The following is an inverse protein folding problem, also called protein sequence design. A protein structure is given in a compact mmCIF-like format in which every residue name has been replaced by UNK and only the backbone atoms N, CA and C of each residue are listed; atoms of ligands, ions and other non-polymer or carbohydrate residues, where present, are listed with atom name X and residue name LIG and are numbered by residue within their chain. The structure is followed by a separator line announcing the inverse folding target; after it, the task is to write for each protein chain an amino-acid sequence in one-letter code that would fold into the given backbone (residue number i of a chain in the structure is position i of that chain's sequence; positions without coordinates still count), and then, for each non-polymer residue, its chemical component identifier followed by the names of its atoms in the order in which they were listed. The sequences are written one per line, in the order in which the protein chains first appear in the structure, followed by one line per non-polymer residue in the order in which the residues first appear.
data_IF_478033483088
#
_entry.id   IF_478033483088
#
_cell.length_a   1.000
_cell.length_b   1.000
_cell.length_c   1.000
_cell.angle_alpha   90.00
_cell.angle_beta   90.00
_cell.angle_gamma   90.00
#
_symmetry.space_group_name_H-M   'P 1'
#
loop_
_entity.id
_entity.type
_entity.pdbx_description
1 polymer ?
#
# COMPACT_ATOMS: atom_id res chain seq x y z
N UNK A 1 2.11 28.66 10.55
CA UNK A 1 3.15 27.64 11.61
C UNK A 1 3.39 26.16 11.47
N UNK A 2 1.77 25.30 11.44
CA UNK A 2 2.03 23.93 12.15
C UNK A 2 2.47 23.39 10.16
N UNK A 3 2.42 24.47 9.16
CA UNK A 3 3.29 23.40 7.92
C UNK A 3 4.71 24.17 7.42
N UNK A 4 5.44 24.65 8.16
CA UNK A 4 6.96 24.96 8.23
C UNK A 4 7.37 24.20 9.12
N UNK A 5 6.80 24.06 10.33
CA UNK A 5 7.35 22.48 11.59
C UNK A 5 7.40 21.38 11.11
N UNK A 6 6.07 20.92 9.73
CA UNK A 6 6.04 19.64 9.38
C UNK A 6 7.24 19.71 8.45
N UNK A 7 7.24 20.70 7.33
CA UNK A 7 8.15 20.84 6.17
C UNK A 7 9.71 20.68 6.57
N UNK A 8 10.25 20.78 8.02
CA UNK A 8 11.32 21.07 8.61
C UNK A 8 11.64 19.50 9.11
N UNK A 9 10.41 19.16 9.54
CA UNK A 9 10.47 17.48 10.04
C UNK A 9 10.40 16.84 9.07
N UNK A 10 9.75 16.74 7.95
CA UNK A 10 9.79 15.67 6.49
C UNK A 10 11.04 15.69 5.88
N UNK A 11 11.97 17.00 6.15
CA UNK A 11 13.31 16.74 5.68
C UNK A 11 14.46 16.63 6.34
N UNK A 12 14.58 16.14 7.51
CA UNK A 12 15.31 15.73 8.16
C UNK A 12 15.14 14.25 8.65
N UNK A 13 16.09 12.96 7.75
CA UNK A 13 15.86 11.64 8.29
C UNK A 13 15.57 11.37 9.15
N UNK A 14 17.04 12.02 10.24
CA UNK A 14 16.22 11.02 11.71
C UNK A 14 14.98 11.96 12.60
N UNK A 15 14.45 13.15 12.24
CA UNK A 15 12.95 13.46 12.73
C UNK A 15 11.95 12.83 11.78
N UNK A 16 12.49 12.56 10.51
CA UNK A 16 10.93 11.83 9.33
C UNK A 16 10.47 10.35 10.39
N UNK A 17 11.65 9.69 11.26
CA UNK A 17 10.89 8.56 11.81
C UNK A 17 10.11 8.73 12.68
N UNK A 18 10.68 9.88 13.68
CA UNK A 18 9.91 10.08 14.97
C UNK A 18 8.42 10.34 14.45
N UNK A 19 8.32 11.56 13.42
CA UNK A 19 7.58 12.65 13.24
C UNK A 19 6.11 11.06 12.84
N UNK A 20 6.87 10.08 11.65
CA UNK A 20 5.98 9.51 11.29
C UNK A 20 5.45 8.49 12.27
N UNK A 21 6.02 8.44 13.36
CA UNK A 21 5.16 7.05 14.09
C UNK A 21 4.30 8.03 15.00
N UNK A 22 4.61 9.31 15.31
CA UNK A 22 3.50 10.02 16.22
C UNK A 22 2.86 10.42 15.29
N UNK A 23 2.40 10.73 14.32
CA UNK A 23 1.45 10.69 13.09
C UNK A 23 0.24 9.54 12.68
N UNK A 24 0.94 8.32 12.80
CA UNK A 24 0.41 7.28 12.93
C UNK A 24 -0.54 6.70 14.17
N UNK A 25 0.18 7.04 15.48
CA UNK A 25 -0.73 7.27 16.85
C UNK A 25 -1.45 7.96 16.75
N UNK A 26 -1.48 9.35 16.58
CA UNK A 26 -2.28 10.07 16.24
C UNK A 26 -3.26 9.95 15.48
N UNK A 27 -3.39 9.43 14.64
CA UNK A 27 -4.60 8.95 13.55
C UNK A 27 -5.02 7.83 13.79
N UNK A 28 -4.39 6.74 14.58
CA UNK A 28 -4.85 5.79 15.25
C UNK A 28 -5.72 6.28 16.77
N UNK A 29 -5.68 6.99 17.47
CA UNK A 29 -6.01 7.27 18.81
C UNK A 29 -7.38 8.21 18.12
N UNK A 30 -7.35 8.95 16.76
CA UNK A 30 -8.65 9.07 16.55
C UNK A 30 -9.63 8.47 15.69
N UNK A 31 -8.95 7.45 15.21
CA UNK A 31 -10.03 6.52 14.66
C UNK A 31 -11.25 5.90 15.06
N UNK A 32 -12.45 5.90 14.47
CA UNK A 32 -13.60 5.38 14.87
C UNK A 32 -14.47 6.43 15.45
N UNK A 33 -13.90 7.57 16.69
CA UNK A 33 -14.91 8.51 17.13
C UNK A 33 -15.16 9.72 15.89
N UNK A 34 -13.73 10.30 15.16
CA UNK A 34 -13.58 11.47 14.73
C UNK A 34 -13.23 11.53 12.77
N UNK A 35 -13.89 10.14 12.65
CA UNK A 35 -13.16 9.77 10.96
C UNK A 35 -13.74 10.88 9.87
N UNK A 36 -15.34 11.47 10.03
CA UNK A 36 -15.71 12.42 9.15
C UNK A 36 -14.49 14.09 9.19
N UNK A 37 -14.09 14.29 10.76
CA UNK A 37 -13.13 15.35 10.88
C UNK A 37 -11.96 15.11 10.59
N UNK A 38 -11.26 13.97 10.58
CA UNK A 38 -10.15 13.80 9.90
C UNK A 38 -10.22 13.58 8.32
N UNK A 39 -11.29 13.17 7.81
CA UNK A 39 -11.96 13.61 6.26
C UNK A 39 -11.43 14.41 5.78
N UNK A 40 -12.50 15.37 6.34
CA UNK A 40 -12.25 17.01 5.81
C UNK A 40 -11.48 17.59 6.07
N UNK A 41 -10.91 17.52 6.93
CA UNK A 41 -9.29 17.84 7.43
C UNK A 41 -8.37 17.47 6.50
N UNK A 42 -8.11 16.50 6.49
CA UNK A 42 -7.24 15.64 5.07
C UNK A 42 -7.65 16.63 3.37
N UNK A 43 -8.68 16.11 3.55
CA UNK A 43 -9.31 16.36 2.03
C UNK A 43 -8.88 17.99 1.77
N UNK A 44 -9.41 18.79 2.63
CA UNK A 44 -8.96 20.34 3.17
C UNK A 44 -7.55 20.91 3.02
N UNK A 45 -6.67 20.38 3.41
CA UNK A 45 -5.59 20.48 3.84
C UNK A 45 -4.84 19.40 2.53
N UNK A 46 -5.39 19.05 1.21
CA UNK A 46 -4.77 18.91 0.36
C UNK A 46 -5.66 19.25 -1.14
N UNK A 47 -6.47 19.43 -1.14
CA UNK A 47 -7.51 20.39 -1.90
C UNK A 47 -7.53 21.65 -1.96
N UNK A 48 -7.45 22.65 -0.55
CA UNK A 48 -7.99 23.81 0.13
C UNK A 48 -9.52 23.41 -0.33
N UNK A 49 -10.26 22.90 -0.57
CA UNK A 49 -11.52 22.72 -0.40
C UNK A 49 -12.06 22.02 0.55
N UNK A 50 -13.45 22.41 0.72
CA UNK A 50 -14.46 21.54 2.23
C UNK A 50 -14.59 20.34 1.50
N UNK A 51 -14.84 18.83 2.03
CA UNK A 51 -14.99 17.76 1.63
C UNK A 51 -17.25 17.69 1.76
N UNK A 52 -16.93 17.44 0.57
CA UNK A 52 -19.10 17.02 0.62
C UNK A 52 -19.28 16.14 0.98
N UNK A 53 -19.83 14.93 1.93
CA UNK A 53 -19.95 13.98 2.26
C UNK A 53 -21.44 13.66 1.65
N UNK A 54 -22.28 14.67 2.13
CA UNK A 54 -23.66 14.39 2.37
C UNK A 54 -24.06 14.62 0.36
N UNK A 55 -23.65 14.79 -0.90
CA UNK A 55 -23.76 15.29 -2.19
C UNK A 55 -22.39 15.19 -2.69
N UNK A 56 -21.89 14.17 -2.75
CA UNK A 56 -20.57 14.24 -3.51
C UNK A 56 -20.56 13.84 -4.92
N UNK A 57 -20.00 14.99 -5.63
CA UNK A 57 -19.94 15.63 -6.71
C UNK A 57 -18.55 15.07 -7.57
N UNK A 58 -17.70 15.42 -6.92
CA UNK A 58 -16.38 14.67 -7.39
C UNK A 58 -15.82 13.88 -7.43
N UNK A 59 -14.57 13.23 -8.19
CA UNK A 59 -14.39 12.06 -7.75
C UNK A 59 -13.47 11.52 -6.31
N UNK A 60 -12.71 12.61 -6.11
CA UNK A 60 -12.60 12.45 -4.62
C UNK A 60 -13.21 12.24 -3.50
N UNK A 61 -14.38 13.14 -3.84
CA UNK A 61 -15.91 13.55 -2.71
C UNK A 61 -16.34 12.15 -2.66
N UNK A 62 -16.55 11.10 -3.90
CA UNK A 62 -16.93 9.80 -4.02
C UNK A 62 -16.44 8.93 -3.42
N UNK A 63 -14.90 8.85 -3.48
CA UNK A 63 -14.18 7.79 -2.68
C UNK A 63 -14.36 7.96 -0.99
N UNK A 64 -14.11 9.16 -1.08
CA UNK A 64 -14.20 9.60 0.44
C UNK A 64 -15.48 8.91 0.90
N UNK A 65 -16.43 9.06 0.38
CA UNK A 65 -17.56 8.59 0.69
C UNK A 65 -17.63 7.20 0.60
N UNK A 66 -16.75 6.66 -0.41
CA UNK A 66 -16.80 5.23 -0.23
C UNK A 66 -16.39 4.55 0.90
N UNK A 67 -14.97 5.40 1.53
CA UNK A 67 -14.49 4.82 2.47
C UNK A 67 -15.53 4.37 3.83
N UNK A 68 -16.60 5.35 3.97
CA UNK A 68 -17.29 5.25 5.17
C UNK A 68 -18.61 4.56 4.71
N UNK A 69 -19.32 4.36 3.43
CA UNK A 69 -20.55 3.67 3.32
C UNK A 69 -20.33 2.53 2.15
N UNK A 70 -19.10 1.67 1.69
CA UNK A 70 -19.14 0.87 1.36
C UNK A 70 -18.11 -0.26 1.27
N UNK A 71 -19.18 -1.09 2.23
CA UNK A 71 -17.97 -2.01 3.08
C UNK A 71 -18.22 -3.20 2.85
N UNK A 72 -18.13 -4.07 1.66
CA UNK A 72 -17.74 -5.07 1.18
C UNK A 72 -16.68 -5.93 1.29
N UNK A 73 -16.61 -7.01 2.09
CA UNK A 73 -15.48 -8.26 2.41
C UNK A 73 -14.79 -8.51 1.43
N UNK A 74 -15.16 -8.63 -0.13
CA UNK A 74 -14.40 -8.65 -0.99
C UNK A 74 -13.03 -7.68 -1.25
N UNK A 75 -13.63 -6.63 -0.61
CA UNK A 75 -12.49 -5.53 -0.94
C UNK A 75 -11.25 -5.81 0.10
N UNK A 76 -11.30 -6.40 1.20
CA UNK A 76 -10.86 -6.37 2.20
C UNK A 76 -10.12 -7.88 1.55
N UNK A 77 -10.27 -9.08 0.80
CA UNK A 77 -9.80 -9.92 0.12
C UNK A 77 -9.05 -9.51 -1.10
N UNK A 78 -9.03 -8.67 -1.77
CA UNK A 78 -8.63 -8.49 -2.90
C UNK A 78 -7.53 -6.93 -2.20
N UNK A 79 -7.55 -5.93 -1.10
CA UNK A 79 -6.22 -5.51 -0.57
C UNK A 79 -5.58 -6.34 0.21
N UNK A 80 -5.62 -7.77 0.09
CA UNK A 80 -4.83 -8.38 1.30
C UNK A 80 -3.76 -9.11 0.00
N UNK A 81 -2.25 -8.50 -0.09
CA UNK A 81 -1.51 -9.28 -1.14
C UNK A 81 -1.54 -10.83 -0.87
N UNK A 82 -1.63 -11.15 0.11
CA UNK A 82 -1.69 -12.74 0.56
C UNK A 82 -3.07 -13.24 -0.08
N UNK A 83 -4.50 -12.61 0.04
CA UNK A 83 -5.67 -13.16 0.34
C UNK A 83 -6.27 -13.10 -1.48
N UNK A 84 -5.56 -12.02 -1.91
CA UNK A 84 -6.28 -11.71 -3.32
C UNK A 84 -5.59 -13.14 -4.52
N UNK A 85 -4.32 -13.58 -3.90
CA UNK A 85 -3.86 -14.94 -4.65
C UNK A 85 -4.76 -15.98 -4.90
N UNK A 86 -5.68 -16.07 -3.67
CA UNK A 86 -7.00 -17.47 -3.63
C UNK A 86 -7.73 -16.87 -5.02
N UNK A 87 -8.53 -15.07 -4.38
CA UNK A 87 -9.74 -15.07 -5.53
C UNK A 87 -9.35 -14.84 -7.29
N UNK A 88 -7.95 -14.78 -6.89
CA UNK A 88 -7.38 -14.74 -8.94
C UNK A 88 -7.18 -16.47 -8.99
N UNK A 89 -6.92 -17.27 -8.24
CA UNK A 89 -7.30 -18.41 -8.57
C UNK A 89 -8.71 -19.07 -9.18
N UNK A 90 -9.71 -18.89 -7.97
CA UNK A 90 -10.53 -19.14 -7.95
C UNK A 90 -11.29 -18.42 -9.47
N UNK A 91 -10.98 -17.37 -9.88
CA UNK A 91 -11.25 -16.50 -11.30
C UNK A 91 -10.70 -17.60 -12.16
N UNK A 92 -10.09 -18.64 -12.69
CA UNK A 92 -9.34 -19.05 -13.43
C UNK A 92 -7.64 -18.54 -13.69
N UNK A 93 -7.28 -17.65 -13.21
CA UNK A 93 -6.31 -16.62 -13.61
C UNK A 93 -4.83 -16.97 -12.53
N UNK A 94 -4.38 -18.11 -12.52
CA UNK A 94 -3.32 -18.16 -12.01
C UNK A 94 -2.15 -17.62 -12.54
N UNK A 95 -2.36 -18.12 -13.47
CA UNK A 95 -1.04 -17.84 -14.72
C UNK A 95 -0.30 -16.67 -14.85
N UNK A 96 -1.48 -15.49 -13.97
CA UNK A 96 -0.94 -14.11 -13.99
C UNK A 96 -0.32 -13.78 -12.65
N UNK A 97 -0.30 -14.54 -11.81
CA UNK A 97 0.42 -14.48 -10.19
C UNK A 97 1.64 -14.69 -10.56
N UNK A 98 2.64 -13.68 -10.05
CA UNK A 98 3.86 -13.53 -9.38
C UNK A 98 4.15 -15.11 -8.36
N UNK A 99 5.44 -15.81 -8.43
CA UNK A 99 5.71 -16.79 -8.03
C UNK A 99 5.66 -16.55 -6.13
N UNK A 100 5.28 -17.60 -5.23
CA UNK A 100 5.28 -16.84 -3.83
C UNK A 100 6.13 -18.32 -3.58
N UNK A 101 7.20 -17.73 -2.81
CA UNK A 101 8.49 -18.44 -2.26
C UNK A 101 7.93 -18.95 -0.83
N UNK A 102 7.84 -18.14 -0.09
CA UNK A 102 7.26 -17.90 1.88
C UNK A 102 6.22 -17.67 2.14
N UNK A 103 5.75 -17.73 2.98
CA UNK A 103 5.17 -16.84 3.87
C UNK A 103 5.04 -16.94 5.50
N UNK A 104 4.97 -15.66 5.98
CA UNK A 104 5.43 -16.02 7.48
C UNK A 104 4.35 -14.98 8.26
N UNK A 105 4.11 -15.06 9.41
CA UNK A 105 3.10 -15.33 9.66
C UNK A 105 3.75 -13.77 10.99
N UNK A 106 4.90 -14.36 11.39
CA UNK A 106 5.64 -13.22 12.45
C UNK A 106 7.21 -13.10 11.59
N UNK A 107 7.59 -12.25 12.09
CA UNK A 107 9.08 -11.69 11.80
C UNK A 107 10.04 -12.53 12.13
N UNK A 108 9.80 -13.30 13.50
CA UNK A 108 10.90 -14.55 14.21
C UNK A 108 11.21 -15.31 13.13
N UNK A 109 10.03 -15.78 12.62
CA UNK A 109 9.97 -16.87 11.76
C UNK A 109 11.13 -16.94 10.75
N UNK A 110 11.23 -16.10 10.15
CA UNK A 110 13.01 -15.07 9.18
C UNK A 110 13.59 -15.58 9.85
N UNK A 111 13.95 -17.03 10.01
CA UNK A 111 15.50 -17.03 10.46
C UNK A 111 16.73 -17.45 9.77
N UNK A 112 16.49 -17.41 8.41
CA UNK A 112 17.70 -17.24 7.33
C UNK A 112 16.99 -17.32 6.21
N UNK A 113 17.31 -17.12 4.74
CA UNK A 113 17.11 -16.61 3.34
C UNK A 113 18.29 -17.65 3.03
N UNK A 114 18.61 -18.96 3.41
CA UNK A 114 19.46 -19.84 2.59
C UNK A 114 18.96 -20.33 1.56
N UNK A 115 17.37 -20.83 1.52
CA UNK A 115 16.48 -21.91 0.86
C UNK A 115 15.75 -20.67 0.11
N UNK A 116 16.17 -19.20 0.03
CA UNK A 116 15.43 -18.41 -1.01
C UNK A 116 15.93 -18.31 -1.74
N UNK A 117 15.78 -17.54 -3.49
CA UNK A 117 16.80 -17.67 -4.66
C UNK A 117 17.45 -16.24 -4.48
N UNK A 118 18.45 -16.21 -5.49
CA UNK A 118 19.58 -15.18 -4.81
C UNK A 118 18.58 -13.45 -4.78
N UNK A 119 17.73 -13.87 -6.13
CA UNK A 119 16.87 -12.19 -5.69
C UNK A 119 15.56 -12.77 -5.33
N UNK A 120 14.85 -11.90 -4.29
CA UNK A 120 13.52 -12.24 -3.98
C UNK A 120 13.05 -10.83 -3.52
N UNK A 121 11.29 -10.91 -3.10
CA UNK A 121 11.29 -9.68 -2.79
C UNK A 121 10.41 -10.38 -1.42
N UNK A 122 10.39 -9.20 0.19
CA UNK A 122 9.81 -9.37 0.95
C UNK A 122 8.49 -8.28 1.11
N UNK A 123 7.49 -8.54 1.55
CA UNK A 123 6.61 -7.35 1.25
C UNK A 123 5.76 -7.57 2.80
N UNK A 124 4.97 -6.91 3.12
CA UNK A 124 3.75 -6.65 4.12
C UNK A 124 2.72 -7.46 3.31
N UNK A 125 1.58 -7.56 3.95
CA UNK A 125 0.69 -7.99 2.50
C UNK A 125 -0.49 -6.80 2.87
N UNK A 126 -0.77 -6.36 4.15
CA UNK A 126 -1.89 -5.37 4.46
C UNK A 126 -1.43 -3.96 4.58
N UNK A 127 -0.27 -3.19 3.88
CA UNK A 127 0.28 -2.29 4.07
C UNK A 127 0.48 -1.84 2.69
N UNK A 128 0.99 -0.10 2.67
CA UNK A 128 1.39 0.36 1.42
C UNK A 128 3.34 0.38 2.10
N UNK A 129 4.30 0.44 1.56
CA UNK A 129 5.74 0.70 2.04
C UNK A 129 6.45 -0.23 2.66
N UNK A 130 5.66 -1.38 3.39
CA UNK A 130 6.29 -2.76 3.89
C UNK A 130 7.04 -3.39 2.94
N UNK A 131 8.32 -2.87 2.66
CA UNK A 131 8.74 -3.72 1.35
C UNK A 131 10.16 -3.48 1.34
N UNK A 132 10.49 -4.75 0.90
CA UNK A 132 12.56 -5.25 1.01
C UNK A 132 12.81 -5.55 -0.44
N UNK A 133 13.53 -4.91 -1.20
CA UNK A 133 13.81 -6.04 -2.37
C UNK A 133 15.68 -6.68 -2.08
N UNK A 134 15.43 -7.74 -2.01
CA UNK A 134 16.99 -8.56 -2.22
C UNK A 134 17.64 -8.56 -3.69
N UNK A 135 18.72 -8.02 -3.74
CA UNK A 135 19.01 -7.88 -5.34
C UNK A 135 19.58 -8.55 -5.79
N UNK A 136 20.74 -9.20 -4.48
CA UNK A 136 22.15 -9.94 -4.09
C UNK A 136 22.08 -10.83 -2.72
N UNK A 137 21.69 -11.56 -2.53
CA UNK A 137 21.61 -12.95 -1.16
C UNK A 137 22.78 -12.55 -0.24
N UNK A 138 23.95 -12.71 -0.87
CA UNK A 138 25.81 -12.13 -0.10
C UNK A 138 25.73 -11.38 0.79
N UNK A 139 25.09 -9.75 0.09
CA UNK A 139 25.41 -9.10 0.89
C UNK A 139 24.09 -7.97 1.21
N UNK A 140 23.19 -9.36 1.29
CA UNK A 140 21.66 -8.99 2.34
C UNK A 140 21.52 -8.67 3.87
N UNK A 141 21.64 -7.06 4.15
CA UNK A 141 21.09 -7.26 5.36
C UNK A 141 19.97 -7.48 6.09
N UNK A 142 19.35 -8.80 6.44
CA UNK A 142 18.53 -9.61 7.09
C UNK A 142 17.95 -8.06 8.15
N UNK A 143 19.04 -8.31 9.07
CA UNK A 143 18.89 -7.97 10.47
C UNK A 143 17.65 -6.17 10.09
N UNK A 144 18.34 -5.48 9.38
CA UNK A 144 18.03 -4.23 8.78
C UNK A 144 16.70 -4.08 8.08
N UNK A 145 16.67 -5.36 7.11
CA UNK A 145 15.07 -5.77 6.59
C UNK A 145 14.43 -6.02 7.33
N UNK A 146 14.50 -7.14 8.64
CA UNK A 146 13.50 -7.36 9.53
C UNK A 146 13.13 -6.18 10.46
N UNK A 147 14.05 -5.19 10.57
CA UNK A 147 13.70 -3.93 11.51
C UNK A 147 12.46 -3.07 10.86
N UNK A 148 12.81 -3.18 9.51
CA UNK A 148 12.11 -2.52 8.52
C UNK A 148 10.57 -3.18 8.56
N UNK A 149 10.68 -4.22 8.40
CA UNK A 149 9.04 -4.96 8.03
C UNK A 149 8.65 -5.29 9.25
N UNK A 150 9.07 -5.45 10.49
CA UNK A 150 8.70 -5.37 12.42
C UNK A 150 7.49 -3.63 12.03
N UNK A 151 8.29 -2.91 12.11
CA UNK A 151 7.88 -1.90 11.89
C UNK A 151 6.64 -1.87 11.21
N UNK A 152 6.36 -1.77 10.14
CA UNK A 152 5.29 -2.39 9.04
C UNK A 152 4.08 -3.19 9.36
N UNK A 153 4.67 -4.01 9.92
CA UNK A 153 3.96 -5.28 10.91
C UNK A 153 2.82 -4.76 11.67
N UNK A 154 3.53 -3.60 12.47
CA UNK A 154 2.61 -3.13 13.43
C UNK A 154 1.41 -2.21 13.08
N UNK A 155 1.83 -1.64 11.87
CA UNK A 155 0.81 -0.49 10.78
C UNK A 155 -0.64 -1.42 10.59
N UNK A 156 -1.65 -0.56 10.91
CA UNK A 156 -2.54 -0.53 10.30
C UNK A 156 -3.16 0.28 9.19
N UNK A 157 -2.53 0.28 8.14
CA UNK A 157 -3.40 0.70 6.73
C UNK A 157 -4.62 1.85 7.02
N UNK A 158 -5.20 1.20 7.52
CA UNK A 158 -6.87 1.97 7.96
C UNK A 158 -6.57 3.17 8.65
N UNK A 159 -5.87 3.05 9.72
CA UNK A 159 -5.67 3.88 10.64
C UNK A 159 -5.41 5.29 9.56
N UNK A 160 -4.01 5.19 8.39
CA UNK A 160 -3.74 6.59 7.84
C UNK A 160 -4.90 6.99 6.90
N UNK A 161 -5.32 5.98 5.84
CA UNK A 161 -6.24 6.28 5.25
C UNK A 161 -7.47 5.96 4.98
N UNK A 162 -8.10 5.48 6.28
CA UNK A 162 -9.41 5.25 6.14
C UNK A 162 -10.53 4.64 5.53
N UNK A 163 -9.27 3.73 4.87
CA UNK A 163 -9.91 2.76 3.41
C UNK A 163 -10.10 1.44 4.61
N UNK A 164 -11.70 1.32 4.45
CA UNK A 164 -12.42 0.35 5.18
C UNK A 164 -11.41 -0.99 5.01
N UNK A 165 -10.89 -1.75 3.49
CA UNK A 165 -10.82 -2.84 3.62
C UNK A 165 -9.42 -3.20 4.63
N UNK A 166 -8.60 -2.52 4.48
CA UNK A 166 -7.74 -2.73 5.23
C UNK A 166 -7.56 -2.80 7.08
N UNK A 167 -8.71 -2.46 7.31
CA UNK A 167 -9.01 -2.17 9.04
C UNK A 167 -8.71 -3.84 9.43
N UNK A 168 -9.51 -4.88 9.00
CA UNK A 168 -9.00 -6.59 9.33
C UNK A 168 -8.44 -7.56 8.65
N UNK A 169 -7.07 -6.90 7.85
CA UNK A 169 -6.52 -7.63 7.51
C UNK A 169 -5.03 -8.16 7.86
N UNK A 170 -5.40 -9.46 8.28
CA UNK A 170 -4.42 -9.90 9.29
C UNK A 170 -2.60 -9.66 8.71
N UNK A 171 -2.14 -9.29 9.45
CA UNK A 171 -0.54 -9.07 8.61
C UNK A 171 0.18 -10.19 8.90
N UNK A 172 1.03 -10.27 7.69
CA UNK A 172 1.69 -11.14 7.12
C UNK A 172 2.86 -10.50 6.07
N UNK A 173 3.83 -11.53 6.54
CA UNK A 173 4.73 -11.36 5.17
C UNK A 173 4.81 -12.08 4.43
N UNK A 174 5.21 -12.27 2.64
CA UNK A 174 5.06 -12.68 1.73
C UNK A 174 6.51 -12.45 1.03
N UNK A 175 7.10 -13.31 0.68
CA UNK A 175 8.38 -13.54 0.05
C UNK A 175 7.72 -14.07 -1.92
N UNK A 176 8.15 -12.43 -2.73
CA UNK A 176 8.00 -12.82 -4.06
C UNK A 176 9.40 -13.21 -4.67
N UNK A 177 9.07 -14.07 -5.91
CA UNK A 177 9.97 -13.59 -6.99
C UNK A 177 10.13 -12.13 -7.27
N UNK A 178 11.88 -11.88 -7.30
CA UNK A 178 12.09 -10.39 -7.95
C UNK A 178 11.73 -10.35 -9.46
N UNK A 179 10.57 -9.33 -9.95
CA UNK A 179 10.46 -9.61 -11.28
C UNK A 179 11.37 -7.97 -11.42
N UNK A 180 12.51 -8.70 -13.01
CA UNK A 180 12.56 -7.62 -13.39
C UNK A 180 12.93 -7.83 -15.20
N UNK A 181 12.96 -6.61 -16.02
CA UNK A 181 13.19 -7.21 -17.11
C UNK A 181 14.38 -7.67 -17.65
N UNK A 182 13.99 -8.48 -18.78
CA UNK A 182 16.10 -9.50 -19.28
C UNK A 182 16.44 -8.44 -20.24
N UNK A 183 16.21 -7.01 -20.32
CA UNK A 183 16.54 -5.70 -21.01
C UNK A 183 17.79 -5.05 -19.96
N UNK A 184 17.35 -5.19 -18.87
CA UNK A 184 17.66 -4.39 -17.29
C UNK A 184 16.40 -2.81 -17.51
N UNK A 185 15.91 -2.99 -18.35
CA UNK A 185 15.03 -1.73 -17.86
C UNK A 185 14.18 -1.70 -17.06
N UNK A 186 13.56 -0.80 -16.10
CA UNK A 186 12.88 -0.43 -14.65
C UNK A 186 11.27 -1.35 -15.78
N UNK A 187 10.83 -2.35 -14.60
CA UNK A 187 9.87 -2.44 -15.21
C UNK A 187 8.25 -1.19 -15.27
N UNK A 188 7.64 -1.48 -16.20
CA UNK A 188 6.49 -0.69 -16.16
C UNK A 188 4.82 -1.05 -15.21
N UNK A 189 4.88 -0.09 -14.45
CA UNK A 189 3.11 -0.25 -13.69
C UNK A 189 2.21 0.42 -14.99
N UNK A 190 1.37 -1.17 -15.40
CA UNK A 190 0.32 -0.76 -15.67
C UNK A 190 -1.28 -0.53 -14.30
N UNK A 191 -1.56 0.59 -14.12
CA UNK A 191 -3.00 1.25 -13.12
C UNK A 191 -4.54 1.12 -14.35
N UNK A 192 -5.07 -0.06 -13.69
CA UNK A 192 -6.39 0.21 -14.98
C UNK A 192 -7.45 0.93 -13.79
N UNK A 193 -7.57 2.18 -14.10
CA UNK A 193 -9.03 2.54 -13.36
C UNK A 193 -10.35 1.96 -13.81
N UNK A 194 -10.78 0.94 -13.31
CA UNK A 194 -12.03 0.11 -13.55
C UNK A 194 -13.49 1.06 -13.02
N UNK A 195 -14.49 1.67 -13.95
CA UNK A 195 -15.78 1.71 -13.43
C UNK A 195 -17.28 0.34 -13.26
N UNK A 196 -17.96 0.45 -12.35
CA UNK A 196 -18.41 -0.80 -13.13
C UNK A 196 -17.90 -2.27 -13.32
N UNK A 197 -16.97 -2.51 -13.33
CA UNK A 197 -16.07 -3.61 -13.88
C UNK A 197 -15.29 -3.15 -14.99
N UNK A 198 -15.66 -2.14 -15.50
CA UNK A 198 -15.36 -1.62 -17.35
C UNK A 198 -13.89 -0.69 -16.96
N UNK A 199 -12.97 -1.18 -17.66
CA UNK A 199 -11.76 -0.17 -17.60
C UNK A 199 -11.78 0.88 -18.89
N UNK A 200 -11.91 2.10 -18.00
CA UNK A 200 -12.25 3.12 -18.64
C UNK A 200 -10.55 4.22 -18.60
N UNK A 201 -9.82 3.47 -17.83
CA UNK A 201 -8.53 4.63 -18.09
C UNK A 201 -7.36 3.16 -17.72
N UNK A 202 -5.54 3.67 -18.00
CA UNK A 202 -5.11 3.01 -18.06
C UNK A 202 -3.45 4.23 -17.50
N UNK A 203 -2.98 4.12 -16.32
CA UNK A 203 -2.18 5.06 -15.64
C UNK A 203 -0.85 4.11 -16.17
N UNK A 204 -0.20 4.25 -17.27
CA UNK A 204 1.37 3.98 -17.63
C UNK A 204 2.50 4.41 -16.25
N UNK A 205 3.12 4.20 -15.95
CA UNK A 205 4.52 4.41 -14.93
C UNK A 205 5.70 3.68 -15.65
N UNK A 206 6.59 5.20 -15.71
CA UNK A 206 8.14 4.16 -16.29
C UNK A 206 8.91 4.20 -15.34
N UNK A 207 9.54 3.50 -14.49
CA UNK A 207 10.28 3.46 -13.37
C UNK A 207 9.59 4.59 -12.21
N UNK A 208 10.28 4.99 -11.17
CA UNK A 208 10.29 6.60 -10.19
C UNK A 208 9.78 7.28 -10.82
N UNK A 209 9.85 7.58 -12.06
CA UNK A 209 9.44 9.81 -12.26
C UNK A 209 8.64 9.82 -13.24
N UNK A 210 7.94 8.75 -14.26
CA UNK A 210 7.01 9.27 -15.45
C UNK A 210 6.12 8.75 -15.38
N UNK A 211 4.80 9.53 -15.57
CA UNK A 211 3.54 8.48 -15.22
C UNK A 211 2.55 9.40 -16.76
N UNK A 212 2.45 8.53 -17.80
CA UNK A 212 1.80 8.93 -19.02
C UNK A 212 0.15 8.33 -18.57
N UNK A 213 -1.03 9.01 -18.45
CA UNK A 213 -2.58 8.50 -18.50
C UNK A 213 -2.92 8.28 -20.05
N UNK A 214 -3.55 7.10 -20.32
CA UNK A 214 -4.04 6.56 -21.51
C UNK A 214 -5.44 6.54 -20.99
N UNK A 215 -6.46 7.20 -21.97
CA UNK A 215 -7.86 7.06 -22.19
C UNK A 215 -8.10 5.63 -23.03
N UNK A 216 -8.94 4.84 -23.08
CA UNK A 216 -9.63 3.89 -23.62
C UNK A 216 -10.56 4.52 -24.25
N UNK A 217 -10.89 5.40 -25.72
CA UNK A 217 -12.36 5.62 -25.92
C UNK A 217 -12.74 3.93 -26.18
N UNK A 218 -14.47 4.59 -26.36
CA UNK A 218 -15.63 3.66 -26.41
C UNK A 218 -15.38 3.29 -28.00
#
# INVERSE_FOLDING_TARGET
MKTIVRKILENNRMTQGVYSKLRYYYAKFNAGKENEKYAVEYYYNKFGRKLNLHDPKTFDEKIWWLKFNYHNPLLTKCADKFLVREYIKEQGLEHILNDLYAVYDDISEIKCIDQLPEKFYLKCNHVSGGNVACFNKKIFDLEKAKKKLSWYMNINQYYITREWQYKDIRPKIICEKFLENSNGNPLVDYKFYCFNGIPKMVLIKHGTSKACLLYTSD
#
